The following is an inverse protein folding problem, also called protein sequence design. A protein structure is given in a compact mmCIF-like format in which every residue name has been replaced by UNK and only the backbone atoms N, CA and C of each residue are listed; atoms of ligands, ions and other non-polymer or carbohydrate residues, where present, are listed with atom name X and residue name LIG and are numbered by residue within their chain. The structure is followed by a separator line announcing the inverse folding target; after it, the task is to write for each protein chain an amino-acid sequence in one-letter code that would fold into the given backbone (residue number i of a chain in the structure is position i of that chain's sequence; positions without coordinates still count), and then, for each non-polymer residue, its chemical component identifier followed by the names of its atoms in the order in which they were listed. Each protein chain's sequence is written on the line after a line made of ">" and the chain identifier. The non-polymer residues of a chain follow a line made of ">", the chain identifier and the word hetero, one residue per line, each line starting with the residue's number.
data_IF_643738237126
#
_entry.id   IF_643738237126
#
_cell.length_a   1.000
_cell.length_b   1.000
_cell.length_c   1.000
_cell.angle_alpha   90.00
_cell.angle_beta   90.00
_cell.angle_gamma   90.00
#
_symmetry.space_group_name_H-M   'P 1'
#
loop_
_entity.id
_entity.type
_entity.pdbx_description
1 polymer ?
#
# COMPACT_ATOMS: atom_id res chain seq x y z
N UNK A 1 5.19 -23.78 15.12
CA UNK A 1 5.45 -23.97 14.96
C UNK A 1 5.86 -23.21 14.21
N UNK A 2 6.17 -22.97 14.02
CA UNK A 2 6.49 -22.65 13.23
C UNK A 2 6.07 -21.45 12.24
N UNK A 3 5.79 -21.05 12.54
CA UNK A 3 5.49 -20.29 11.49
C UNK A 3 5.70 -18.96 11.66
N UNK A 4 6.01 -19.24 12.25
CA UNK A 4 6.47 -17.97 13.35
C UNK A 4 7.16 -17.82 12.88
N UNK A 5 7.84 -17.21 11.70
CA UNK A 5 8.99 -16.27 11.01
C UNK A 5 9.21 -15.38 11.75
N UNK A 6 10.09 -14.69 11.24
CA UNK A 6 10.50 -13.04 11.93
C UNK A 6 9.23 -12.33 11.55
N UNK A 7 8.95 -13.01 10.62
CA UNK A 7 7.67 -11.43 10.05
C UNK A 7 6.51 -11.74 11.08
N UNK A 8 6.28 -12.90 11.27
CA UNK A 8 5.16 -12.91 11.67
C UNK A 8 5.43 -12.55 13.34
N UNK A 9 6.60 -12.32 14.07
CA UNK A 9 6.78 -12.46 15.32
C UNK A 9 6.59 -10.67 14.94
N UNK A 10 7.16 -9.69 13.92
CA UNK A 10 6.77 -8.37 14.08
C UNK A 10 5.45 -7.78 13.70
N UNK A 11 4.78 -8.61 12.68
CA UNK A 11 3.70 -8.16 12.97
C UNK A 11 2.56 -8.85 13.71
N UNK A 12 2.89 -10.16 14.59
CA UNK A 12 2.16 -11.39 15.01
C UNK A 12 0.66 -10.87 15.93
N UNK A 13 1.09 -8.91 16.10
CA UNK A 13 0.09 -8.94 17.29
C UNK A 13 -0.90 -8.29 15.83
N UNK A 14 -0.36 -8.18 15.00
CA UNK A 14 -1.68 -7.47 14.13
C UNK A 14 -2.56 -8.53 13.34
N UNK A 15 -3.55 -8.54 13.54
CA UNK A 15 -4.25 -10.26 13.30
C UNK A 15 -4.96 -9.99 11.91
N UNK A 16 -5.14 -9.20 11.58
CA UNK A 16 -5.83 -8.10 10.25
C UNK A 16 -4.97 -8.10 9.42
N UNK A 17 -5.78 -8.39 8.04
CA UNK A 17 -4.43 -8.29 7.01
C UNK A 17 -5.30 -7.92 5.45
N UNK A 18 -4.78 -7.00 5.30
CA UNK A 18 -5.89 -6.33 3.68
C UNK A 18 -4.72 -6.29 2.70
N UNK A 19 -5.15 -6.48 1.28
CA UNK A 19 -4.24 -6.54 0.22
C UNK A 19 -4.76 -5.36 -0.48
N UNK A 20 -4.16 -4.42 -1.40
CA UNK A 20 -4.96 -3.77 -2.36
C UNK A 20 -3.41 -4.05 -3.68
N UNK A 21 -4.28 -3.97 -5.01
CA UNK A 21 -3.42 -3.98 -5.89
C UNK A 21 -4.38 -3.29 -6.97
N UNK A 22 -3.38 -2.68 -7.67
CA UNK A 22 -3.12 -1.76 -8.17
C UNK A 22 -2.89 -2.43 -9.96
N UNK A 23 -3.90 -2.64 -10.89
CA UNK A 23 -3.30 -3.17 -12.28
C UNK A 23 -3.44 -2.05 -13.32
N UNK A 24 -2.09 -2.15 -13.84
CA UNK A 24 -1.97 -0.97 -14.85
C UNK A 24 -1.10 -1.26 -15.94
N UNK A 25 -1.38 -0.90 -17.05
CA UNK A 25 -0.22 -1.09 -18.27
C UNK A 25 1.09 -0.27 -18.36
N UNK A 26 2.02 -0.18 -18.76
CA UNK A 26 2.79 0.60 -19.04
C UNK A 26 3.72 1.08 -17.39
N UNK A 27 4.34 2.13 -17.55
CA UNK A 27 4.96 2.74 -16.23
C UNK A 27 3.89 2.85 -15.54
N UNK A 28 2.28 2.68 -15.44
CA UNK A 28 1.66 3.30 -14.12
C UNK A 28 2.07 2.84 -13.30
N UNK A 29 1.87 1.48 -13.30
CA UNK A 29 2.12 1.10 -11.84
C UNK A 29 3.17 1.31 -10.95
N UNK A 30 4.92 1.54 -12.07
CA UNK A 30 5.98 1.85 -11.12
C UNK A 30 5.72 3.28 -11.10
N UNK A 31 5.44 4.00 -11.71
CA UNK A 31 5.10 5.49 -11.10
C UNK A 31 4.22 5.64 -9.86
N UNK A 32 2.77 4.91 -9.66
CA UNK A 32 2.29 4.93 -8.50
C UNK A 32 2.83 4.57 -7.59
N UNK A 33 4.07 3.32 -7.75
CA UNK A 33 4.72 2.85 -6.24
C UNK A 33 5.93 3.92 -5.58
N UNK A 34 6.79 4.17 -6.98
CA UNK A 34 7.48 5.44 -6.69
C UNK A 34 6.98 6.68 -5.74
N UNK A 35 5.84 7.17 -5.92
CA UNK A 35 5.15 8.25 -5.36
C UNK A 35 4.56 7.62 -4.18
N UNK A 36 3.79 6.74 -4.16
CA UNK A 36 4.14 6.65 -2.60
C UNK A 36 5.01 5.87 -1.39
N UNK A 37 6.01 5.72 -2.18
CA UNK A 37 6.95 5.42 -1.14
C UNK A 37 7.08 5.65 -0.16
N UNK A 38 7.44 7.29 0.02
CA UNK A 38 7.40 7.78 1.45
C UNK A 38 6.25 7.26 2.60
N UNK A 39 4.75 7.02 1.60
CA UNK A 39 4.28 7.04 2.74
C UNK A 39 4.05 5.36 3.46
N UNK A 40 4.54 4.72 2.47
CA UNK A 40 5.08 3.01 2.67
C UNK A 40 5.70 3.16 3.54
N UNK A 41 7.04 3.67 3.29
CA UNK A 41 7.88 3.40 4.68
C UNK A 41 8.09 4.28 6.12
N UNK A 42 6.94 5.16 6.40
CA UNK A 42 6.14 5.79 7.19
C UNK A 42 5.28 6.15 7.61
N UNK A 43 4.53 4.99 7.88
CA UNK A 43 3.06 4.87 7.68
C UNK A 43 2.40 5.24 9.29
N UNK A 44 1.51 5.98 9.17
CA UNK A 44 1.18 7.04 9.79
C UNK A 44 0.95 6.47 11.39
N UNK A 45 0.64 5.35 11.98
CA UNK A 45 -0.03 4.56 12.82
C UNK A 45 1.39 3.48 13.18
N UNK A 46 2.07 3.83 13.03
CA UNK A 46 3.59 2.29 13.68
C UNK A 46 2.99 1.51 14.07
N UNK A 47 2.07 1.97 15.54
CA UNK A 47 2.37 1.07 16.46
C UNK A 47 1.10 -0.37 16.15
N UNK A 48 -0.05 0.15 15.31
CA UNK A 48 -0.89 -0.03 15.16
C UNK A 48 -1.23 -0.73 13.93
N UNK A 49 -0.34 -0.59 12.78
CA UNK A 49 -0.26 -0.67 11.54
C UNK A 49 0.76 -1.45 10.65
N UNK A 50 1.09 -2.22 9.56
CA UNK A 50 2.23 -2.28 9.59
C UNK A 50 1.57 -2.26 7.72
N UNK A 51 2.68 -1.76 7.11
CA UNK A 51 2.58 -1.16 5.60
C UNK A 51 3.64 -1.91 4.83
N UNK A 52 3.24 -3.02 3.89
CA UNK A 52 4.60 -3.07 2.80
C UNK A 52 4.00 -3.25 1.67
N UNK A 53 4.90 -2.72 0.48
CA UNK A 53 4.25 -2.93 -1.23
C UNK A 53 5.26 -3.49 -1.87
N UNK A 54 5.04 -3.56 -3.05
CA UNK A 54 6.03 -4.34 -4.06
C UNK A 54 5.59 -4.26 -5.35
N UNK A 55 6.28 -3.80 -6.40
CA UNK A 55 5.58 -3.79 -7.63
C UNK A 55 6.02 -5.31 -8.37
N UNK A 56 5.34 -6.04 -9.49
CA UNK A 56 5.18 -7.12 -9.78
C UNK A 56 4.65 -7.13 -11.31
N UNK A 57 5.32 -6.93 -12.12
CA UNK A 57 5.44 -6.52 -13.95
C UNK A 57 4.03 -4.98 -13.87
N UNK A 58 3.25 -5.92 -14.05
CA UNK A 58 2.28 -4.63 -14.23
C UNK A 58 1.21 -4.39 -12.65
N UNK A 59 1.62 -5.03 -11.77
CA UNK A 59 0.87 -5.04 -10.43
C UNK A 59 1.36 -4.29 -9.68
N UNK A 60 0.93 -3.41 -8.52
CA UNK A 60 1.65 -2.77 -7.35
C UNK A 60 0.66 -3.12 -6.30
N UNK A 61 1.30 -3.51 -5.43
CA UNK A 61 0.69 -3.94 -4.58
C UNK A 61 0.97 -3.84 -2.62
N UNK A 62 0.09 -3.32 -2.18
CA UNK A 62 0.08 -2.91 -1.39
C UNK A 62 -0.35 -3.68 0.02
N UNK A 63 0.09 -4.11 1.10
CA UNK A 63 -0.06 -4.93 1.81
C UNK A 63 -0.07 -4.26 3.48
N UNK A 64 -1.40 -4.39 4.20
CA UNK A 64 -1.43 -3.26 5.67
C UNK A 64 -2.30 -4.98 5.97
N UNK A 65 -1.33 -4.46 7.37
CA UNK A 65 -1.61 -5.61 8.48
C UNK A 65 -1.72 -4.65 9.62
N UNK A 66 -2.54 -4.86 10.38
CA UNK A 66 -3.31 -4.42 11.68
C UNK A 66 -3.88 -4.99 12.64
N UNK A 67 -3.70 -4.44 14.37
CA UNK A 67 -4.07 -5.20 15.41
C UNK A 67 -5.44 -5.25 15.61
N UNK A 68 -6.62 -4.54 15.09
CA UNK A 68 -7.76 -4.04 14.81
C UNK A 68 -8.68 -3.52 13.75
N UNK A 69 -9.53 -3.67 13.86
CA UNK A 69 -10.42 -3.70 12.74
C UNK A 69 -10.56 -2.13 12.10
N UNK A 70 -10.57 -1.39 13.13
CA UNK A 70 -10.79 -0.01 12.88
C UNK A 70 -9.84 0.92 12.58
N UNK A 71 -8.22 0.26 13.16
CA UNK A 71 -7.12 0.45 12.16
C UNK A 71 -6.58 0.29 10.80
N UNK A 72 -7.61 -1.24 10.68
CA UNK A 72 -7.17 -2.28 9.31
C UNK A 72 -7.86 -0.36 8.39
N UNK A 73 -9.28 -0.38 9.20
CA UNK A 73 -10.39 0.45 7.62
C UNK A 73 -9.70 1.69 7.85
N UNK A 74 -9.26 2.44 9.05
CA UNK A 74 -8.20 3.69 8.55
C UNK A 74 -7.59 4.11 7.83
N UNK A 75 -6.78 2.63 7.38
CA UNK A 75 -5.51 2.28 6.75
C UNK A 75 -5.85 2.25 5.36
N UNK A 76 -6.42 1.53 5.51
CA UNK A 76 -7.32 0.94 3.46
C UNK A 76 -7.82 1.99 3.05
N UNK A 77 -8.40 3.40 3.63
CA UNK A 77 -9.23 4.29 3.20
C UNK A 77 -7.94 5.12 2.75
N UNK A 78 -6.99 5.36 3.57
CA UNK A 78 -5.78 6.11 3.63
C UNK A 78 -5.47 5.90 2.05
N UNK A 79 -4.61 4.37 2.18
CA UNK A 79 -3.99 3.95 1.00
C UNK A 79 -4.56 4.05 -0.46
N UNK A 80 -5.89 4.07 -0.17
CA UNK A 80 -6.38 3.78 -1.64
C UNK A 80 -7.13 5.43 -1.92
N UNK A 81 -7.07 6.46 -0.90
CA UNK A 81 -6.98 7.79 -1.18
C UNK A 81 -5.65 8.02 -2.08
N UNK A 82 -4.59 7.69 -1.60
CA UNK A 82 -3.53 8.57 -2.45
C UNK A 82 -3.17 7.44 -3.21
N UNK A 83 -3.79 6.40 -3.71
CA UNK A 83 -3.69 5.66 -5.24
C UNK A 83 -4.55 6.37 -5.80
N UNK A 84 -5.48 6.79 -5.51
CA UNK A 84 -6.23 7.59 -6.11
C UNK A 84 -5.88 8.95 -6.55
N UNK A 85 -5.47 9.70 -5.37
CA UNK A 85 -4.76 10.80 -5.68
C UNK A 85 -3.68 10.80 -6.84
N UNK A 86 -2.92 9.48 -6.80
CA UNK A 86 -2.03 9.48 -7.95
C UNK A 86 -2.12 9.25 -9.20
N UNK A 87 -3.27 8.43 -9.19
CA UNK A 87 -3.77 8.46 -10.44
C UNK A 87 -4.11 9.55 -11.13
N UNK A 88 -5.02 10.03 -10.41
CA UNK A 88 -5.55 11.82 -11.41
C UNK A 88 -4.62 12.28 -11.37
N UNK A 89 -3.10 12.71 -10.47
CA UNK A 89 -2.15 13.32 -11.14
C UNK A 89 -2.00 12.64 -12.29
N UNK A 90 -1.66 11.64 -12.56
CA UNK A 90 -0.98 10.85 -13.38
C UNK A 90 -1.91 11.13 -14.98
N UNK A 91 -2.99 11.09 -14.62
CA UNK A 91 -4.15 11.15 -15.91
C UNK A 91 -3.88 12.70 -16.21
N UNK A 92 -3.99 13.72 -15.17
CA UNK A 92 -4.04 15.12 -15.65
C UNK A 92 -2.74 15.49 -16.27
N UNK A 93 -1.51 14.90 -15.94
CA UNK A 93 0.13 15.12 -16.67
C UNK A 93 -0.12 14.77 -18.11
N UNK A 94 -1.05 13.62 -18.45
CA UNK A 94 -1.28 12.88 -19.70
C UNK A 94 -1.87 13.98 -20.12
N UNK A 95 -3.31 14.63 -19.82
CA UNK A 95 -4.01 15.14 -20.26
C UNK A 95 -2.98 16.89 -21.24
N UNK A 96 -2.31 17.25 -20.09
CA UNK A 96 -1.33 18.38 -20.58
C UNK A 96 -0.80 18.00 -21.22
N UNK A 97 0.45 16.95 -21.40
CA UNK A 97 1.01 16.55 -22.30
C UNK A 97 0.90 16.50 -23.71
N UNK A 98 -0.56 16.27 -24.17
CA UNK A 98 -0.91 15.44 -25.36
C UNK A 98 -1.13 16.85 -26.47
#
# INVERSE_FOLDING_TARGET
>A
MGPESGSEKHIGRKRYRAKIEVIGEGDMTRIIYEALAPEIETPPNLKRVGVSAYLDRERYVIEIYSRDIPSLRAAINSYIYLVYAALKTLETAREITR
#
